data_IF_303215181023
#
_entry.id   IF_303215181023
#
_cell.length_a   1.000
_cell.length_b   1.000
_cell.length_c   1.000
_cell.angle_alpha   90.00
_cell.angle_beta   90.00
_cell.angle_gamma   90.00
#
_symmetry.space_group_name_H-M   'P 1'
#
loop_
_entity.id
_entity.type
_entity.pdbx_description
1 polymer ?
#
# COMPACT_ATOMS: atom_id res chain seq x y z
N UNK A 1 12.92 -28.91 -15.33
CA UNK A 1 13.34 -28.56 -14.07
C UNK A 1 14.00 -27.72 -14.14
N UNK A 2 13.63 -26.64 -12.98
CA UNK A 2 14.12 -25.04 -12.67
C UNK A 2 15.61 -25.60 -12.01
N UNK A 3 16.58 -25.24 -12.37
CA UNK A 3 17.89 -24.96 -11.72
C UNK A 3 18.01 -23.90 -10.41
N UNK A 4 18.16 -23.93 -9.44
CA UNK A 4 18.34 -22.67 -8.87
C UNK A 4 17.11 -22.38 -7.68
N UNK A 5 16.89 -22.53 -6.14
CA UNK A 5 16.26 -21.54 -5.51
C UNK A 5 16.00 -20.29 -6.02
N UNK A 6 15.43 -19.43 -5.37
CA UNK A 6 15.52 -17.75 -5.31
C UNK A 6 16.15 -17.28 -4.50
N UNK A 7 17.28 -16.76 -4.54
CA UNK A 7 18.27 -16.24 -3.55
C UNK A 7 17.33 -15.01 -2.83
N UNK A 8 16.94 -15.69 -1.60
CA UNK A 8 17.03 -14.29 -0.41
C UNK A 8 16.20 -15.13 0.63
N UNK A 9 15.80 -15.98 1.18
CA UNK A 9 14.74 -16.06 2.53
C UNK A 9 15.10 -14.51 3.55
N UNK A 10 14.05 -13.37 2.99
CA UNK A 10 13.88 -12.55 3.28
C UNK A 10 13.37 -12.96 5.45
N UNK A 11 14.53 -12.95 6.03
CA UNK A 11 14.84 -13.61 7.11
C UNK A 11 13.52 -13.05 8.87
N UNK A 12 12.87 -11.51 7.70
CA UNK A 12 12.51 -11.21 8.57
C UNK A 12 10.83 -11.14 8.49
N UNK A 13 10.82 -12.32 6.91
CA UNK A 13 9.26 -11.93 6.92
C UNK A 13 8.67 -13.79 6.77
N UNK A 14 7.61 -13.73 7.22
CA UNK A 14 6.39 -14.46 6.74
C UNK A 14 5.33 -14.97 6.12
N UNK A 15 5.08 -15.91 5.37
CA UNK A 15 4.52 -15.53 4.29
C UNK A 15 3.53 -17.28 4.91
N UNK A 16 2.31 -16.84 4.08
CA UNK A 16 1.25 -18.49 4.54
C UNK A 16 0.82 -18.61 2.75
N UNK A 17 -0.56 -18.81 2.41
CA UNK A 17 -1.04 -18.86 1.33
C UNK A 17 -1.69 -17.90 1.13
N UNK A 18 -2.08 -16.72 2.13
CA UNK A 18 -3.36 -15.96 1.57
C UNK A 18 -2.39 -14.18 1.87
N UNK A 19 -1.39 -14.09 2.98
CA UNK A 19 -0.85 -13.64 3.91
C UNK A 19 0.48 -13.18 3.66
N UNK A 20 1.42 -12.06 3.99
CA UNK A 20 2.56 -11.79 4.15
C UNK A 20 3.02 -11.15 5.58
N UNK A 21 3.61 -11.37 6.47
CA UNK A 21 4.13 -10.31 7.72
C UNK A 21 5.25 -10.29 8.17
N UNK A 22 5.54 -9.29 9.02
CA UNK A 22 6.85 -9.41 9.95
C UNK A 22 7.14 -10.85 11.19
N UNK A 23 7.94 -11.44 10.93
CA UNK A 23 8.32 -12.36 12.07
C UNK A 23 7.91 -11.98 13.47
N UNK A 24 8.36 -10.77 13.45
CA UNK A 24 7.70 -10.28 14.69
C UNK A 24 6.52 -9.92 15.63
N UNK A 25 5.13 -10.02 14.88
CA UNK A 25 4.29 -10.02 14.99
C UNK A 25 3.43 -11.60 15.36
N UNK A 26 3.97 -12.63 14.94
CA UNK A 26 3.56 -13.54 15.52
C UNK A 26 3.80 -14.88 14.56
N UNK A 27 4.05 -15.93 14.66
CA UNK A 27 3.97 -17.43 13.88
C UNK A 27 2.97 -17.76 12.85
N UNK A 28 1.57 -17.53 13.06
CA UNK A 28 0.55 -17.87 11.95
C UNK A 28 -0.03 -16.19 12.06
N UNK A 29 -0.61 -16.53 10.69
CA UNK A 29 -1.20 -15.35 10.84
C UNK A 29 -2.55 -13.86 11.17
N UNK A 30 -3.08 -15.16 12.60
CA UNK A 30 -3.59 -14.70 13.42
C UNK A 30 -3.01 -14.07 14.74
N UNK A 31 -2.09 -14.87 15.10
CA UNK A 31 -0.94 -14.38 16.03
C UNK A 31 -0.54 -12.74 15.56
N UNK A 32 -0.10 -12.74 14.33
CA UNK A 32 0.57 -11.26 12.97
C UNK A 32 -0.75 -10.66 13.64
N UNK A 33 -1.82 -10.99 12.87
CA UNK A 33 -2.79 -10.08 13.12
C UNK A 33 -3.75 -9.50 14.69
N UNK A 34 -3.72 -10.59 15.73
CA UNK A 34 -3.72 -10.11 16.57
C UNK A 34 -2.58 -9.13 17.62
N UNK A 35 -1.57 -9.25 17.02
CA UNK A 35 -0.39 -8.28 17.49
C UNK A 35 -0.72 -7.01 17.36
N UNK A 36 -0.51 -6.65 15.74
CA UNK A 36 -0.87 -5.56 15.31
C UNK A 36 -2.58 -4.82 15.29
N UNK A 37 -3.32 -5.81 15.86
CA UNK A 37 -4.52 -4.77 16.25
C UNK A 37 -4.32 -4.76 17.53
N UNK A 38 -3.57 -5.18 18.26
CA UNK A 38 -3.07 -4.83 20.07
C UNK A 38 -2.02 -3.64 20.25
N UNK A 39 -1.31 -3.87 19.30
CA UNK A 39 -0.41 -2.33 18.42
C UNK A 39 -1.57 -1.29 18.62
N UNK A 40 -2.17 -1.37 17.30
CA UNK A 40 -2.91 -0.36 16.79
C UNK A 40 -3.70 0.50 18.52
N UNK A 41 -4.37 -0.78 19.05
CA UNK A 41 -5.12 -0.31 20.47
C UNK A 41 -4.16 0.50 21.18
N UNK A 42 -3.07 -0.12 21.31
CA UNK A 42 -1.61 0.63 22.02
C UNK A 42 -1.77 2.10 21.98
N UNK A 43 -1.41 2.72 20.60
CA UNK A 43 -1.50 3.78 19.90
C UNK A 43 -2.73 4.51 20.22
N UNK A 44 -3.41 4.24 20.14
CA UNK A 44 -5.34 4.73 20.28
C UNK A 44 -4.76 5.18 21.84
N UNK A 45 -4.77 4.17 22.44
CA UNK A 45 -5.19 4.30 23.93
C UNK A 45 -4.01 5.36 24.62
N UNK A 46 -3.01 5.39 23.86
CA UNK A 46 -1.79 6.17 24.43
C UNK A 46 -2.07 7.99 24.28
N UNK A 47 -2.49 7.89 22.71
CA UNK A 47 -2.50 8.72 22.46
C UNK A 47 -4.00 9.83 22.93
N UNK A 48 -5.15 9.12 23.21
CA UNK A 48 -6.25 9.37 24.08
C UNK A 48 -5.86 10.19 25.40
N UNK A 49 -4.62 9.55 26.03
CA UNK A 49 -4.42 10.06 27.07
C UNK A 49 -3.48 10.91 27.12
N UNK A 50 -2.92 11.47 26.25
CA UNK A 50 -1.76 12.41 25.46
C UNK A 50 -0.15 11.58 26.00
N UNK A 51 -0.05 10.80 26.18
CA UNK A 51 0.93 9.72 26.74
C UNK A 51 2.07 9.47 25.39
N UNK A 52 2.76 10.43 24.95
CA UNK A 52 3.25 10.24 23.54
C UNK A 52 4.59 9.28 23.61
N UNK A 53 5.18 9.04 25.11
CA UNK A 53 6.27 8.72 25.73
C UNK A 53 6.13 6.72 25.55
N UNK A 54 5.22 6.51 25.69
CA UNK A 54 4.07 5.47 25.23
C UNK A 54 4.18 4.86 23.98
N UNK A 55 3.77 5.87 23.06
CA UNK A 55 3.46 5.29 21.50
C UNK A 55 5.33 5.26 20.60
N UNK A 56 6.20 6.75 21.71
CA UNK A 56 7.81 6.30 21.46
C UNK A 56 8.48 4.99 21.48
N UNK A 57 7.84 4.43 22.63
CA UNK A 57 8.63 3.26 23.14
C UNK A 57 7.79 1.69 22.45
N UNK A 58 6.61 1.88 21.85
CA UNK A 58 6.02 0.82 21.09
C UNK A 58 6.58 0.63 19.87
N UNK A 59 7.44 -1.04 20.01
CA UNK A 59 8.06 -1.86 18.96
C UNK A 59 6.99 -1.49 17.83
N UNK A 60 6.57 -0.65 16.89
CA UNK A 60 5.77 -1.27 15.92
C UNK A 60 6.17 0.04 15.35
N UNK A 61 5.56 -0.03 13.90
CA UNK A 61 6.38 0.69 12.43
C UNK A 61 6.07 1.70 12.30
N UNK A 62 7.34 2.89 12.46
CA UNK A 62 7.45 3.96 12.88
C UNK A 62 6.52 5.05 12.52
N UNK A 63 6.25 4.54 11.17
CA UNK A 63 5.68 6.11 10.60
C UNK A 63 3.91 5.69 11.07
N UNK A 64 3.73 4.46 10.79
CA UNK A 64 2.23 3.77 11.15
C UNK A 64 2.27 4.47 12.86
N UNK A 65 2.38 4.06 13.73
CA UNK A 65 2.06 4.25 15.08
C UNK A 65 1.85 6.03 14.87
N UNK A 66 3.09 7.10 14.74
CA UNK A 66 2.52 8.21 14.53
C UNK A 66 1.51 8.30 13.41
N UNK A 67 1.16 8.30 12.38
CA UNK A 67 0.30 8.25 11.43
C UNK A 67 -1.39 8.03 12.32
N UNK A 68 -1.28 6.97 12.48
CA UNK A 68 -2.21 6.40 14.00
C UNK A 68 -2.54 6.94 14.83
N UNK A 69 -1.48 7.95 15.46
CA UNK A 69 -1.70 9.13 17.07
C UNK A 69 -2.43 10.03 16.26
N UNK A 70 -1.93 10.99 15.46
CA UNK A 70 -2.17 11.99 14.74
C UNK A 70 -4.07 11.62 14.15
N UNK A 71 -4.29 10.62 13.76
CA UNK A 71 -5.52 10.48 13.54
C UNK A 71 -6.69 10.40 14.42
N UNK A 72 -6.31 9.77 15.47
CA UNK A 72 -7.01 9.39 16.75
C UNK A 72 -6.94 10.39 17.81
N UNK A 73 -5.86 11.71 17.94
CA UNK A 73 -5.66 12.18 19.43
C UNK A 73 -6.89 13.02 19.32
N UNK A 74 -7.86 13.58 20.44
CA UNK A 74 -8.66 14.62 20.27
C UNK A 74 -8.08 15.89 19.42
N UNK A 75 -8.82 16.11 18.85
CA UNK A 75 -9.07 17.13 17.78
C UNK A 75 -9.45 18.18 18.37
N UNK A 76 -9.85 18.61 19.28
CA UNK A 76 -10.16 19.84 20.38
C UNK A 76 -9.21 20.11 20.74
N UNK A 77 -7.72 19.14 21.28
CA UNK A 77 -6.69 19.32 22.06
C UNK A 77 -5.85 18.55 21.25
N UNK A 78 -5.23 19.18 20.31
CA UNK A 78 -4.12 18.68 19.40
C UNK A 78 -2.84 18.84 19.96
N UNK A 79 -2.35 17.73 19.93
CA UNK A 79 -0.65 17.44 20.34
C UNK A 79 0.02 17.08 19.13
N UNK A 80 -0.32 16.27 18.03
CA UNK A 80 0.70 16.26 17.20
C UNK A 80 -0.06 17.00 15.72
N UNK A 81 1.14 16.91 15.11
CA UNK A 81 1.22 17.44 14.19
C UNK A 81 0.90 16.46 12.45
N UNK A 82 0.50 17.15 11.34
CA UNK A 82 0.55 15.86 9.90
C UNK A 82 2.21 15.69 9.58
N UNK A 83 2.96 15.31 10.51
CA UNK A 83 4.37 15.05 10.22
C UNK A 83 5.68 14.30 10.43
N UNK A 84 4.86 13.01 10.31
CA UNK A 84 5.36 11.29 10.69
C UNK A 84 6.79 11.12 10.95
N UNK A 85 7.35 11.59 9.89
CA UNK A 85 8.74 11.16 9.78
C UNK A 85 10.05 12.31 10.07
N UNK A 86 10.42 10.93 11.04
CA UNK A 86 11.42 11.49 11.91
C UNK A 86 12.64 12.84 11.81
N UNK A 87 13.39 12.09 10.22
CA UNK A 87 13.94 13.25 9.40
C UNK A 87 13.24 14.50 8.95
N UNK A 88 11.94 14.98 8.98
CA UNK A 88 11.84 15.91 8.11
C UNK A 88 11.22 16.74 9.90
N UNK A 89 10.65 16.14 11.05
CA UNK A 89 10.73 16.54 12.17
C UNK A 89 12.29 17.43 12.63
N UNK A 90 13.12 16.49 12.51
CA UNK A 90 14.55 16.72 12.88
C UNK A 90 14.92 17.85 11.93
N UNK A 91 15.02 18.22 10.74
CA UNK A 91 15.16 19.21 9.56
C UNK A 91 14.25 20.82 10.58
N UNK A 92 12.81 20.60 10.71
CA UNK A 92 11.86 21.64 10.95
C UNK A 92 12.73 22.14 12.22
N UNK A 93 13.08 21.39 13.09
CA UNK A 93 13.46 21.31 14.77
C UNK A 93 15.25 21.88 14.66
N UNK A 94 15.39 21.65 13.38
CA UNK A 94 17.39 22.25 13.54
C UNK A 94 17.91 21.15 14.33
N UNK A 95 17.67 19.84 14.80
CA UNK A 95 18.21 19.26 16.03
C UNK A 95 17.85 17.54 14.93
N UNK A 96 19.25 17.00 14.53
CA UNK A 96 19.39 15.27 14.59
C UNK A 96 19.19 14.34 15.48
N UNK A 97 19.43 14.83 16.76
CA UNK A 97 19.52 14.07 18.07
C UNK A 97 17.70 13.64 18.51
N UNK A 98 17.13 14.79 18.66
CA UNK A 98 15.89 14.40 19.24
C UNK A 98 14.88 13.35 18.78
N UNK A 99 13.49 12.71 19.24
CA UNK A 99 12.96 11.97 18.61
C UNK A 99 11.66 12.47 18.29
N UNK A 100 10.40 12.08 17.85
CA UNK A 100 9.48 12.46 17.92
C UNK A 100 8.47 13.36 19.17
N UNK A 101 8.69 12.82 20.25
CA UNK A 101 8.08 13.36 21.28
C UNK A 101 8.71 14.81 21.39
N UNK A 102 10.24 14.58 21.09
CA UNK A 102 10.22 16.29 21.85
C UNK A 102 10.58 16.90 20.64
N UNK A 103 10.19 16.63 18.90
CA UNK A 103 10.40 17.52 17.93
C UNK A 103 8.34 18.45 17.91
N UNK A 104 7.69 17.07 18.36
CA UNK A 104 6.23 17.49 18.46
C UNK A 104 5.99 18.56 19.58
N UNK A 105 6.81 18.10 20.59
CA UNK A 105 7.01 19.60 21.67
C UNK A 105 6.98 20.79 21.49
N UNK A 106 8.54 20.98 20.56
CA UNK A 106 8.96 22.16 19.88
C UNK A 106 8.39 22.78 19.12
N UNK A 107 7.96 22.38 18.23
CA UNK A 107 6.75 22.75 17.01
C UNK A 107 5.59 22.95 17.44
N UNK A 108 4.97 22.37 18.13
CA UNK A 108 3.95 22.85 19.20
C UNK A 108 3.65 24.23 20.10
N UNK A 109 4.73 24.14 20.85
CA UNK A 109 4.93 25.31 21.33
C UNK A 109 5.71 26.82 20.74
N UNK A 110 5.69 26.21 19.13
CA UNK A 110 6.27 27.23 18.18
C UNK A 110 5.01 27.82 17.19
N UNK A 111 3.85 27.54 17.30
CA UNK A 111 2.36 27.48 16.51
C UNK A 111 2.12 28.42 16.58
N UNK A 112 2.04 28.91 18.17
CA UNK A 112 1.42 30.55 18.85
C UNK A 112 -0.15 30.05 18.51
N UNK A 113 -1.11 30.83 18.03
CA UNK A 113 -2.26 30.62 17.64
C UNK A 113 -2.68 29.69 16.60
N UNK A 114 -1.95 29.40 15.55
CA UNK A 114 -2.24 28.71 14.89
C UNK A 114 -2.65 27.45 14.70
N UNK A 115 -3.80 27.37 13.62
CA UNK A 115 -4.76 25.52 13.99
C UNK A 115 -3.52 24.43 13.75
N UNK A 116 -3.47 23.69 14.67
CA UNK A 116 -2.09 22.84 14.29
C UNK A 116 -2.50 22.08 12.97
N UNK A 117 -3.51 21.70 12.38
CA UNK A 117 -3.69 21.10 10.94
C UNK A 117 -2.80 22.04 10.28
N UNK A 118 -3.63 23.43 10.13
CA UNK A 118 -2.70 24.49 9.07
C UNK A 118 -1.69 24.88 9.60
N UNK A 119 -1.25 24.99 11.04
CA UNK A 119 0.25 24.86 11.09
C UNK A 119 1.63 24.16 10.48
N UNK A 120 0.82 22.66 10.66
CA UNK A 120 1.28 21.51 10.07
C UNK A 120 1.11 21.57 8.59
N UNK A 121 -0.04 22.18 7.93
CA UNK A 121 0.53 22.31 6.29
C UNK A 121 1.34 23.57 6.07
N UNK A 122 1.57 24.38 6.59
CA UNK A 122 2.56 25.88 6.62
C UNK A 122 3.71 25.38 6.49
N UNK A 123 4.31 24.21 7.14
CA UNK A 123 5.61 23.72 7.32
C UNK A 123 5.81 22.55 6.25
N UNK A 124 5.05 22.16 5.84
CA UNK A 124 4.75 21.35 4.20
C UNK A 124 5.18 22.42 3.32
N UNK A 125 4.59 23.78 3.04
CA UNK A 125 4.53 24.52 2.11
C UNK A 125 5.92 25.06 1.98
N UNK A 126 6.91 25.57 3.02
CA UNK A 126 8.01 26.03 3.41
C UNK A 126 8.87 25.54 2.31
N UNK A 127 9.29 24.05 1.69
CA UNK A 127 9.57 23.65 1.05
C UNK A 127 9.34 23.63 -0.43
N UNK A 128 8.01 23.49 -0.51
CA UNK A 128 7.26 22.98 -2.29
C UNK A 128 8.15 23.30 -3.35
N UNK A 129 10.02 23.57 -2.71
CA UNK A 129 11.07 23.66 -3.81
C UNK A 129 12.13 22.14 -3.64
N UNK A 130 11.12 21.11 -2.75
CA UNK A 130 12.11 19.95 -2.55
C UNK A 130 11.20 18.73 -2.17
N UNK A 131 10.89 17.72 -3.07
CA UNK A 131 10.28 16.59 -3.02
C UNK A 131 8.92 16.47 -3.07
N UNK A 132 8.01 15.71 -3.69
CA UNK A 132 7.31 14.82 -4.08
C UNK A 132 8.16 13.77 -4.27
N UNK A 133 7.81 12.23 -3.50
CA UNK A 133 8.51 11.45 -3.44
C UNK A 133 9.75 10.61 -2.33
N UNK A 134 9.12 9.95 -1.28
CA UNK A 134 10.10 9.43 -1.01
C UNK A 134 9.29 8.49 0.37
N UNK A 135 8.34 7.18 -0.52
CA UNK A 135 7.55 6.51 0.43
C UNK A 135 8.52 5.51 0.61
N UNK A 136 9.70 5.50 2.02
CA UNK A 136 10.60 4.43 2.06
C UNK A 136 9.94 3.15 1.68
N UNK A 137 11.09 2.02 0.88
CA UNK A 137 10.57 1.10 0.48
C UNK A 137 11.95 0.37 0.70
N UNK A 138 13.02 0.56 1.86
CA UNK A 138 13.94 -0.58 1.93
C UNK A 138 15.22 -0.41 0.33
N UNK A 139 15.89 0.48 0.06
CA UNK A 139 17.08 0.51 -1.02
C UNK A 139 16.79 -1.01 -1.74
N UNK A 140 15.77 -0.56 -2.88
CA UNK A 140 15.78 -1.33 -3.94
C UNK A 140 16.69 -0.53 -5.61
N UNK A 141 18.28 -0.83 -5.18
CA UNK A 141 18.14 -0.58 -6.60
C UNK A 141 17.75 -0.72 -8.18
N UNK A 142 17.78 0.75 -8.95
CA UNK A 142 17.09 1.04 -10.16
C UNK A 142 16.50 -0.08 -11.10
N UNK A 143 15.35 0.65 -11.14
CA UNK A 143 14.71 -0.44 -12.73
C UNK A 143 13.50 -1.38 -12.28
N UNK A 144 12.40 -0.65 -11.25
CA UNK A 144 11.16 -1.33 -10.97
C UNK A 144 10.49 0.03 -11.41
N UNK A 145 9.48 0.07 -12.57
CA UNK A 145 8.55 0.87 -12.67
C UNK A 145 7.53 0.98 -11.75
N UNK A 146 7.17 2.45 -11.32
CA UNK A 146 6.12 2.57 -10.20
C UNK A 146 4.85 1.69 -10.25
N UNK A 147 4.78 1.30 -9.33
CA UNK A 147 3.52 0.49 -8.61
C UNK A 147 2.27 0.47 -9.21
N UNK A 148 1.75 2.08 -8.79
CA UNK A 148 0.56 2.69 -9.98
C UNK A 148 0.52 3.27 -10.94
N UNK A 149 0.28 2.86 -12.00
CA UNK A 149 0.43 3.25 -13.77
C UNK A 149 -1.06 3.62 -14.16
N UNK A 150 -1.03 5.10 -14.25
CA UNK A 150 -1.96 5.39 -15.67
C UNK A 150 -2.17 5.29 -16.77
N UNK A 151 -2.50 4.71 -17.99
CA UNK A 151 -2.01 5.17 -19.04
C UNK A 151 -2.89 5.86 -19.60
N UNK A 152 -3.08 7.38 -19.59
CA UNK A 152 -3.71 8.33 -20.21
C UNK A 152 -3.22 9.17 -21.43
N UNK A 153 -4.71 9.39 -22.62
CA UNK A 153 -4.03 10.52 -23.46
C UNK A 153 -5.72 10.05 -24.76
N UNK A 154 -5.63 11.07 -25.56
CA UNK A 154 -6.99 11.00 -26.68
C UNK A 154 -7.27 9.29 -27.12
N UNK A 155 -8.82 9.37 -27.36
CA UNK A 155 -9.16 7.87 -27.65
C UNK A 155 -8.63 7.06 -28.99
N UNK A 156 -8.42 6.33 -28.89
CA UNK A 156 -6.97 5.55 -30.15
C UNK A 156 -5.40 5.35 -29.98
N UNK A 157 -5.10 6.28 -29.22
CA UNK A 157 -3.52 6.07 -28.56
C UNK A 157 -2.87 4.95 -28.54
N UNK A 158 -3.76 3.43 -28.10
CA UNK A 158 -3.10 2.19 -27.98
C UNK A 158 -3.41 2.25 -26.42
N UNK A 159 -3.54 2.71 -25.53
CA UNK A 159 -3.54 2.80 -24.32
C UNK A 159 -3.79 1.16 -23.57
N UNK A 160 -4.74 0.62 -24.24
CA UNK A 160 -5.33 -0.44 -24.01
C UNK A 160 -4.47 -1.53 -24.42
N UNK A 161 -3.92 -1.12 -25.67
CA UNK A 161 -2.80 -1.76 -26.45
C UNK A 161 -1.29 -2.12 -25.50
N UNK A 162 -0.87 -1.19 -24.76
CA UNK A 162 0.01 -1.11 -24.36
C UNK A 162 -0.16 -1.48 -22.89
N UNK A 163 -1.27 -1.92 -22.32
CA UNK A 163 -1.25 -2.52 -20.82
C UNK A 163 -0.60 -4.07 -21.35
N UNK A 164 -0.92 -4.76 -21.93
CA UNK A 164 -0.13 -6.29 -22.24
C UNK A 164 1.62 -5.80 -22.36
N UNK A 165 2.38 -4.84 -22.42
CA UNK A 165 3.79 -5.10 -22.31
C UNK A 165 3.94 -4.11 -20.70
N UNK A 166 3.36 -3.16 -20.64
CA UNK A 166 3.71 -3.35 -19.08
C UNK A 166 3.31 -4.09 -18.40
N UNK A 167 2.41 -5.36 -18.26
CA UNK A 167 2.09 -6.64 -17.12
C UNK A 167 3.19 -7.19 -17.51
N UNK A 168 3.79 -7.58 -18.72
CA UNK A 168 4.68 -8.53 -19.14
C UNK A 168 6.30 -7.88 -18.84
N UNK A 169 6.58 -6.70 -18.40
CA UNK A 169 7.28 -5.89 -17.94
C UNK A 169 7.82 -6.45 -16.70
N UNK A 170 6.94 -6.38 -16.05
CA UNK A 170 6.46 -6.71 -14.40
C UNK A 170 6.90 -8.56 -14.64
N UNK A 171 6.20 -8.91 -15.04
CA UNK A 171 5.59 -10.57 -15.36
C UNK A 171 6.42 -11.79 -15.60
N UNK A 172 7.18 -11.02 -17.04
CA UNK A 172 7.94 -12.23 -17.81
C UNK A 172 8.73 -10.53 -19.16
N UNK A 173 9.84 -9.96 -18.00
CA UNK A 173 10.42 -8.94 -18.68
C UNK A 173 11.50 -9.84 -20.37
N UNK A 174 12.12 -11.02 -20.24
CA UNK A 174 12.42 -11.81 -21.00
C UNK A 174 11.82 -11.78 -22.24
N UNK A 175 10.61 -12.60 -22.11
CA UNK A 175 10.02 -12.51 -23.26
C UNK A 175 9.66 -11.26 -24.06
N UNK A 176 8.99 -10.24 -23.12
CA UNK A 176 9.04 -8.84 -23.34
C UNK A 176 10.63 -8.73 -24.51
N UNK A 177 11.44 -8.56 -23.44
CA UNK A 177 12.85 -8.65 -24.49
C UNK A 177 13.28 -8.87 -25.66
N UNK A 178 12.46 -9.74 -26.03
CA UNK A 178 12.43 -10.79 -27.22
C UNK A 178 11.82 -10.44 -28.42
N UNK A 179 10.89 -10.07 -28.00
CA UNK A 179 9.76 -9.75 -28.86
C UNK A 179 9.23 -8.44 -28.64
N UNK A 180 10.11 -7.47 -28.63
CA UNK A 180 9.48 -5.44 -28.34
C UNK A 180 9.55 -5.02 -30.23
N UNK A 181 9.10 -6.21 -31.22
CA UNK A 181 8.84 -5.07 -32.05
C UNK A 181 6.95 -4.71 -31.92
N UNK A 182 6.83 -3.91 -32.92
CA UNK A 182 5.31 -3.91 -33.09
C UNK A 182 5.05 -5.07 -34.42
N UNK A 183 5.90 -5.58 -34.73
CA UNK A 183 5.40 -6.95 -35.45
C UNK A 183 4.03 -7.56 -34.83
N UNK A 184 3.09 -8.43 -36.15
CA UNK A 184 2.18 -8.84 -35.67
C UNK A 184 2.31 -10.21 -35.07
N UNK A 185 3.64 -11.00 -35.54
CA UNK A 185 3.79 -11.91 -34.97
C UNK A 185 4.34 -11.81 -33.37
N UNK A 186 5.41 -10.85 -32.81
CA UNK A 186 5.92 -10.70 -31.51
C UNK A 186 4.28 -10.58 -30.71
N UNK A 187 3.66 -9.47 -31.24
CA UNK A 187 2.62 -9.20 -30.38
C UNK A 187 1.57 -10.26 -30.21
N UNK A 188 0.86 -11.31 -31.41
CA UNK A 188 0.31 -12.21 -30.82
C UNK A 188 1.14 -13.34 -29.40
N UNK A 189 2.66 -13.43 -29.81
CA UNK A 189 3.41 -14.28 -29.01
C UNK A 189 2.89 -13.60 -27.41
N UNK A 190 2.75 -11.92 -27.53
CA UNK A 190 3.12 -11.29 -25.76
C UNK A 190 1.30 -11.46 -25.58
N UNK A 191 0.35 -11.31 -26.23
CA UNK A 191 -1.34 -11.31 -26.13
C UNK A 191 -0.87 -12.95 -25.23
N UNK A 192 -0.89 -13.79 -26.52
CA UNK A 192 -0.96 -15.31 -25.78
C UNK A 192 -0.21 -15.31 -24.09
N UNK A 193 0.74 -14.93 -24.06
CA UNK A 193 1.66 -14.89 -22.77
C UNK A 193 0.51 -14.47 -22.00
N UNK A 194 0.06 -12.87 -21.85
CA UNK A 194 -0.70 -12.27 -21.15
C UNK A 194 -1.86 -13.07 -21.05
N UNK A 195 -2.48 -13.75 -21.85
CA UNK A 195 -4.15 -14.46 -21.66
C UNK A 195 -3.66 -15.76 -20.49
N UNK A 196 -2.56 -16.74 -20.71
CA UNK A 196 -2.01 -17.61 -19.76
C UNK A 196 -2.15 -17.20 -18.34
N UNK A 197 -1.43 -15.58 -18.11
CA UNK A 197 -1.42 -15.02 -17.32
C UNK A 197 -3.03 -14.66 -16.59
N UNK A 198 -3.23 -14.37 -17.29
CA UNK A 198 -5.04 -14.20 -16.73
C UNK A 198 -5.71 -15.13 -16.53
N UNK A 199 -5.67 -16.51 -17.28
CA UNK A 199 -5.85 -17.94 -16.73
C UNK A 199 -5.46 -18.45 -15.07
N UNK A 200 -4.05 -17.96 -14.87
CA UNK A 200 -3.45 -18.01 -13.89
C UNK A 200 -3.88 -16.99 -12.41
N UNK A 201 -4.56 -16.29 -12.94
CA UNK A 201 -4.90 -15.18 -12.02
C UNK A 201 -3.78 -14.46 -11.54
N UNK A 202 -2.45 -14.30 -12.18
CA UNK A 202 -1.90 -13.35 -12.02
C UNK A 202 -1.70 -11.93 -12.49
N UNK A 203 -2.88 -11.94 -13.40
CA UNK A 203 -3.36 -10.78 -13.90
C UNK A 203 -5.03 -10.40 -14.16
N UNK A 204 -5.51 -9.81 -13.18
CA UNK A 204 -7.33 -9.46 -13.23
C UNK A 204 -6.85 -8.43 -14.64
N UNK A 205 -7.93 -8.33 -15.62
CA UNK A 205 -8.07 -7.17 -16.85
C UNK A 205 -10.09 -6.52 -15.96
N UNK A 206 -9.92 -5.57 -15.87
CA UNK A 206 -11.13 -5.13 -15.17
C UNK A 206 -11.31 -3.95 -16.08
N UNK A 207 -12.92 -3.53 -16.60
CA UNK A 207 -13.05 -2.53 -16.95
C UNK A 207 -14.09 -1.31 -16.47
N UNK A 208 -13.93 -0.07 -15.71
CA UNK A 208 -14.76 0.23 -14.88
C UNK A 208 -15.68 1.04 -15.92
N UNK A 209 -17.32 0.76 -15.27
CA UNK A 209 -18.48 1.64 -15.93
C UNK A 209 -19.08 2.64 -14.59
N UNK A 210 -19.72 3.61 -15.24
CA UNK A 210 -20.79 4.56 -13.83
C UNK A 210 -21.05 3.52 -13.03
N UNK A 211 -21.47 2.50 -13.02
CA UNK A 211 -22.79 1.54 -11.81
C UNK A 211 -21.51 0.65 -11.12
N UNK A 212 -20.32 0.92 -11.34
CA UNK A 212 -18.96 -0.23 -10.99
C UNK A 212 -19.27 0.36 -9.65
N UNK A 213 -19.25 -0.09 -8.22
CA UNK A 213 -19.33 -0.12 -6.98
C UNK A 213 -18.46 -0.72 -6.45
N UNK A 214 -18.07 -0.08 -4.77
CA UNK A 214 -17.37 -0.30 -3.79
C UNK A 214 -17.14 -1.80 -3.86
N UNK A 215 -18.05 -2.46 -3.52
CA UNK A 215 -19.37 -3.93 -3.00
C UNK A 215 -18.42 -4.61 -4.47
N UNK A 216 -18.18 -3.99 -5.38
CA UNK A 216 -18.18 -5.47 -6.68
C UNK A 216 -16.73 -5.38 -6.69
N UNK A 217 -15.77 -4.57 -6.35
CA UNK A 217 -13.86 -4.45 -6.23
C UNK A 217 -13.49 -4.36 -5.07
N UNK A 218 -14.01 -4.47 -4.03
CA UNK A 218 -13.37 -4.36 -2.87
C UNK A 218 -13.85 -5.61 -2.05
N UNK A 219 -15.37 -5.24 -1.38
CA UNK A 219 -16.16 -6.51 -0.47
C UNK A 219 -17.19 -6.36 -0.88
N UNK A 220 -18.46 -7.23 -0.75
CA UNK A 220 -19.67 -6.37 -0.92
C UNK A 220 -20.38 -8.37 -0.15
N UNK A 221 -21.79 -7.78 0.31
CA UNK A 221 -22.73 -8.95 0.59
C UNK A 221 -22.90 -9.30 -0.67
N UNK A 222 -22.86 -10.66 -1.39
CA UNK A 222 -23.61 -11.13 -2.01
C UNK A 222 -24.12 -12.43 -2.02
N UNK A 223 -25.84 -12.86 -1.93
CA UNK A 223 -26.08 -13.95 -1.94
C UNK A 223 -25.44 -15.37 -3.19
N UNK A 224 -25.16 -16.16 -2.21
CA UNK A 224 -24.72 -17.62 -3.11
C UNK A 224 -26.02 -18.29 -2.83
N UNK A 225 -26.08 -19.15 -4.21
CA UNK A 225 -27.50 -20.13 -4.08
C UNK A 225 -26.26 -21.47 -3.83
N UNK A 226 -26.43 -22.00 -2.80
CA UNK A 226 -25.75 -23.39 -2.08
C UNK A 226 -26.27 -24.40 -2.47
N UNK A 227 -27.71 -24.74 -3.53
CA UNK A 227 -28.79 -25.85 -3.38
C UNK A 227 -27.93 -26.16 -4.57
N UNK A 228 -27.91 -27.49 -5.28
CA UNK A 228 -28.73 -27.82 -6.77
C UNK A 228 -29.87 -27.75 -7.12
N UNK A 229 -29.64 -27.67 -8.86
CA UNK A 229 -31.33 -27.21 -8.62
C UNK A 229 -31.70 -28.19 -8.75
N UNK A 230 -32.52 -28.54 -8.27
CA UNK A 230 -33.56 -29.72 -8.27
C UNK A 230 -34.28 -30.04 -9.59
N UNK A 231 -34.06 -30.90 -10.91
CA UNK A 231 -34.24 -30.83 -12.36
C UNK A 231 -36.07 -31.11 -11.59
N UNK A 232 -36.92 -30.50 -12.48
CA UNK A 232 -38.20 -30.69 -12.60
C UNK A 232 -38.69 -31.85 -13.11
N UNK A 233 -38.88 -33.31 -12.47
CA UNK A 233 -39.78 -33.66 -13.35
C UNK A 233 -40.59 -33.48 -14.26
N UNK A 234 -41.04 -33.23 -15.40
CA UNK A 234 -41.74 -33.56 -16.04
C UNK A 234 -42.82 -34.45 -16.41
N UNK A 235 -44.06 -34.65 -15.26
CA UNK A 235 -44.98 -35.33 -15.35
C UNK A 235 -45.76 -35.48 -17.07
N UNK A 236 -45.27 -36.97 -17.30
CA UNK A 236 -46.29 -36.65 -18.76
C UNK A 236 -47.74 -37.55 -18.25
N UNK A 237 -48.48 -36.82 -18.30
CA UNK A 237 -50.01 -37.02 -18.54
C UNK A 237 -50.00 -37.62 -19.49
#
# INVERSE_FOLDING_TARGET
>A
MRAAPPKGERDFIQIDELYSWKKKYGTTAEEAFATVKDNILKVINAVAHGNLEAIEQLDFETSLKWKLAFIYQDHANPVLLPIYKLARLRELCRDTKINHVTAYGILMESRGDVPALEYGMQLWRQDEQVEADDDDPTEISEKMPPLNQILYGPPGTGKTYHTVNKALEILDPQLLARHDSDEAEDRSVLKDRFDELVKKEQIAFVTFHQSFSYEDFVEGIRARINAPLRKRKKTVS
#
